data_IF_025440058841
#
_entry.id   IF_025440058841
#
_cell.length_a   1.000
_cell.length_b   1.000
_cell.length_c   1.000
_cell.angle_alpha   90.00
_cell.angle_beta   90.00
_cell.angle_gamma   90.00
#
_symmetry.space_group_name_H-M   'P 1'
#
loop_
_entity.id
_entity.type
_entity.pdbx_description
1 polymer ?
#
# COMPACT_ATOMS: atom_id res chain seq x y z
N UNK A 1 -12.81 5.46 7.88
CA UNK A 1 -13.79 5.20 6.21
C UNK A 1 -12.53 4.10 5.65
N UNK A 2 -13.64 2.94 5.32
CA UNK A 2 -12.45 1.78 4.07
C UNK A 2 -12.92 2.28 2.59
N UNK A 3 -12.29 1.79 1.99
CA UNK A 3 -12.58 1.72 0.60
C UNK A 3 -13.98 0.68 0.02
N UNK A 4 -14.57 1.13 -0.34
CA UNK A 4 -15.81 0.19 -1.00
C UNK A 4 -15.93 0.32 -2.23
N UNK A 5 -16.23 -0.74 -3.71
CA UNK A 5 -16.38 -0.66 -4.64
C UNK A 5 -18.16 -0.12 -5.05
N UNK A 6 -18.17 0.82 -5.72
CA UNK A 6 -19.60 1.59 -6.19
C UNK A 6 -20.23 0.44 -7.33
N UNK A 7 -21.46 -0.30 -6.53
CA UNK A 7 -22.00 -0.66 -7.28
C UNK A 7 -23.88 -0.68 -8.59
N UNK A 8 -24.15 0.78 -7.68
CA UNK A 8 -25.01 1.36 -8.18
C UNK A 8 -24.97 1.56 -9.63
N UNK A 9 -26.61 1.31 -10.05
CA UNK A 9 -26.04 1.54 -12.10
C UNK A 9 -26.19 2.77 -12.68
N UNK A 10 -26.39 4.17 -12.00
CA UNK A 10 -25.88 5.27 -12.50
C UNK A 10 -25.11 6.01 -11.06
N UNK A 11 -23.89 5.19 -10.80
CA UNK A 11 -23.04 5.55 -9.92
C UNK A 11 -22.00 6.46 -11.11
N UNK A 12 -21.93 7.28 -10.56
CA UNK A 12 -21.17 8.15 -11.22
C UNK A 12 -18.87 7.94 -11.11
N UNK A 13 -19.09 7.60 -10.18
CA UNK A 13 -17.66 7.05 -9.72
C UNK A 13 -17.28 5.57 -10.50
N UNK A 14 -18.48 4.83 -10.66
CA UNK A 14 -18.46 3.29 -11.17
C UNK A 14 -17.96 3.39 -12.84
N UNK A 15 -19.08 4.73 -13.27
CA UNK A 15 -19.02 4.80 -14.49
C UNK A 15 -17.61 5.36 -15.97
N UNK A 16 -16.75 6.02 -14.20
CA UNK A 16 -15.65 6.57 -14.50
C UNK A 16 -15.57 8.39 -14.90
N UNK A 17 -16.09 9.27 -14.52
CA UNK A 17 -16.53 10.59 -15.17
C UNK A 17 -15.52 11.36 -14.46
N UNK A 18 -15.36 12.00 -15.36
CA UNK A 18 -13.83 12.87 -15.13
C UNK A 18 -14.86 14.15 -14.00
N UNK A 19 -13.51 14.28 -12.88
CA UNK A 19 -13.63 14.85 -11.95
C UNK A 19 -14.32 14.41 -10.89
N UNK A 20 -14.87 12.92 -11.25
CA UNK A 20 -14.63 11.79 -9.72
C UNK A 20 -13.63 11.17 -8.82
N UNK A 21 -13.47 10.45 -8.16
CA UNK A 21 -12.62 9.92 -7.20
C UNK A 21 -12.44 8.92 -7.67
N UNK A 22 -10.51 8.84 -8.28
CA UNK A 22 -10.09 7.12 -9.15
C UNK A 22 -10.50 6.43 -8.15
N UNK A 23 -10.99 5.25 -9.30
CA UNK A 23 -10.63 3.47 -8.61
C UNK A 23 -9.59 3.36 -8.36
N UNK A 24 -9.14 2.57 -7.14
CA UNK A 24 -7.78 1.74 -7.04
C UNK A 24 -7.86 0.94 -8.12
N UNK A 25 -6.86 1.11 -8.76
CA UNK A 25 -6.34 -0.54 -9.65
C UNK A 25 -4.99 -0.77 -9.98
N UNK A 26 -4.54 -1.85 -10.24
CA UNK A 26 -3.76 -2.52 -10.44
C UNK A 26 -2.13 -1.31 -10.86
N UNK A 27 -2.42 -0.69 -11.66
CA UNK A 27 -1.74 0.11 -12.18
C UNK A 27 -0.56 1.26 -11.25
N UNK A 28 -1.19 1.38 -10.22
CA UNK A 28 -0.84 2.34 -9.19
C UNK A 28 -0.04 1.72 -8.01
N UNK A 29 0.34 0.24 -8.51
CA UNK A 29 0.80 -0.33 -8.15
C UNK A 29 2.78 -0.01 -7.87
N UNK A 30 3.35 0.50 -6.70
CA UNK A 30 4.46 0.79 -6.90
C UNK A 30 5.79 -0.13 -6.96
N UNK A 31 6.68 0.46 -7.68
CA UNK A 31 7.85 -0.29 -7.72
C UNK A 31 8.59 -1.39 -7.22
N UNK A 32 8.41 -2.81 -7.67
CA UNK A 32 8.94 -3.89 -6.86
C UNK A 32 10.04 -3.98 -5.54
N UNK A 33 10.83 -3.37 -6.31
CA UNK A 33 12.24 -3.18 -5.39
C UNK A 33 11.83 -2.09 -4.10
N UNK A 34 11.17 -1.07 -4.47
CA UNK A 34 10.91 0.03 -3.60
C UNK A 34 9.69 -0.28 -2.59
N UNK A 35 9.52 -1.27 -2.88
CA UNK A 35 7.75 -1.82 -2.42
C UNK A 35 8.08 -1.94 -0.42
N UNK A 36 7.68 -0.91 0.46
CA UNK A 36 7.47 -1.27 1.77
C UNK A 36 8.92 -0.31 2.32
N UNK A 37 9.42 0.70 1.37
CA UNK A 37 10.44 1.43 2.12
C UNK A 37 10.00 2.36 2.86
N UNK A 38 10.43 2.70 3.70
CA UNK A 38 10.81 4.04 4.63
C UNK A 38 11.58 5.38 3.74
N UNK A 39 11.46 6.32 4.38
CA UNK A 39 11.91 7.52 3.47
C UNK A 39 13.28 7.24 4.24
N UNK A 40 14.20 7.09 4.80
CA UNK A 40 15.51 6.67 5.37
C UNK A 40 15.98 5.63 4.89
N UNK A 41 15.39 5.15 3.51
CA UNK A 41 15.96 3.93 2.70
C UNK A 41 15.49 2.66 3.19
N UNK A 42 14.96 2.43 4.70
CA UNK A 42 15.00 0.86 4.92
C UNK A 42 13.84 -0.18 4.71
N UNK A 43 13.22 -0.89 5.19
CA UNK A 43 11.89 -1.85 5.10
C UNK A 43 11.75 -1.88 6.62
N UNK A 44 10.99 -1.66 7.34
CA UNK A 44 10.41 -1.70 8.66
C UNK A 44 10.20 -3.63 8.74
N UNK A 45 10.68 -3.63 10.39
CA UNK A 45 10.51 -4.49 10.67
C UNK A 45 9.96 -4.35 12.25
N UNK A 46 8.99 -5.73 12.33
CA UNK A 46 8.33 -5.36 14.00
C UNK A 46 9.01 -6.38 14.74
N UNK A 47 9.44 -5.84 15.68
CA UNK A 47 10.55 -6.52 16.84
C UNK A 47 9.40 -6.65 18.17
N UNK A 48 9.17 -8.03 18.45
CA UNK A 48 8.27 -7.91 20.25
C UNK A 48 9.45 -8.53 21.04
N UNK A 49 10.17 -9.41 20.68
CA UNK A 49 11.37 -9.85 21.85
C UNK A 49 12.93 -9.55 21.57
N UNK A 50 14.03 -9.99 22.43
CA UNK A 50 15.20 -9.27 22.14
C UNK A 50 15.83 -10.15 21.22
N UNK A 51 15.40 -11.43 21.18
CA UNK A 51 16.08 -12.42 20.44
C UNK A 51 15.73 -12.17 18.88
N UNK A 52 14.42 -11.23 18.84
CA UNK A 52 14.28 -11.11 16.95
C UNK A 52 15.21 -9.74 16.49
N UNK A 53 16.15 -9.62 17.71
CA UNK A 53 17.27 -8.41 16.92
C UNK A 53 18.23 -8.90 16.32
N UNK A 54 18.41 -10.37 16.56
CA UNK A 54 19.64 -11.17 16.23
C UNK A 54 19.14 -11.68 14.24
N UNK A 55 17.79 -11.46 14.04
CA UNK A 55 17.67 -11.56 12.62
C UNK A 55 18.33 -10.10 11.82
N UNK A 56 18.26 -9.06 12.52
CA UNK A 56 18.77 -7.50 12.06
C UNK A 56 20.47 -7.71 12.18
N UNK A 57 21.10 -8.63 12.96
CA UNK A 57 22.46 -8.23 12.88
C UNK A 57 22.86 -9.05 11.32
N UNK A 58 22.11 -9.85 10.87
CA UNK A 58 22.68 -10.52 9.17
C UNK A 58 22.52 -9.24 8.16
N UNK A 59 21.44 -8.56 8.15
CA UNK A 59 20.55 -7.82 7.61
C UNK A 59 20.75 -6.06 7.40
N UNK A 60 22.11 -5.87 7.85
CA UNK A 60 22.46 -4.68 8.40
C UNK A 60 22.92 -4.01 6.85
#
# INVERSE_FOLDING_TARGET
PNWRRPKGIDSRVRRKFKGCTLMPNIGYGSNKKTRHYLPNGFKKFVVHNPGDLDLLMMHN
#
